data_IF_807972619438
#
_entry.id   IF_807972619438
#
_cell.length_a   1.000
_cell.length_b   1.000
_cell.length_c   1.000
_cell.angle_alpha   90.00
_cell.angle_beta   90.00
_cell.angle_gamma   90.00
#
_symmetry.space_group_name_H-M   'P 1'
#
loop_
_entity.id
_entity.type
_entity.pdbx_description
1 polymer ?
#
# COMPACT_ATOMS: atom_id res chain seq x y z
N UNK A 1 -18.64 14.56 7.09
CA UNK A 1 -18.78 15.07 6.29
C UNK A 1 -18.14 14.55 5.27
N UNK A 2 -18.45 14.47 3.80
CA UNK A 2 -17.49 13.78 2.94
C UNK A 2 -16.39 13.31 2.65
N UNK A 3 -15.67 14.26 2.95
CA UNK A 3 -14.64 14.72 2.91
C UNK A 3 -13.39 13.80 3.26
N UNK A 4 -14.04 13.26 4.79
CA UNK A 4 -12.97 12.51 5.50
C UNK A 4 -13.55 11.24 5.12
N UNK A 5 -14.76 10.65 4.72
CA UNK A 5 -14.91 9.26 3.84
C UNK A 5 -13.98 9.24 2.51
N UNK A 6 -13.71 9.71 1.39
CA UNK A 6 -12.90 10.16 0.57
C UNK A 6 -11.70 9.56 0.75
N UNK A 7 -11.14 10.29 2.38
CA UNK A 7 -9.84 10.51 2.70
C UNK A 7 -9.75 8.84 3.52
N UNK A 8 -10.37 8.48 4.16
CA UNK A 8 -10.59 6.76 4.54
C UNK A 8 -10.49 5.96 3.66
N UNK A 9 -11.03 5.82 2.61
CA UNK A 9 -11.37 5.48 1.07
C UNK A 9 -10.16 5.26 0.59
N UNK A 10 -9.05 6.23 0.26
CA UNK A 10 -7.70 6.29 -0.47
C UNK A 10 -6.95 5.57 0.20
N UNK A 11 -7.30 5.80 1.70
CA UNK A 11 -6.26 4.97 2.70
C UNK A 11 -6.19 3.72 3.00
N UNK A 12 -7.66 3.35 2.81
CA UNK A 12 -7.95 1.41 2.64
C UNK A 12 -7.70 0.99 1.58
N UNK A 13 -7.42 1.77 -0.47
CA UNK A 13 -6.58 1.31 -1.35
C UNK A 13 -5.36 1.65 -1.17
N UNK A 14 -4.74 2.34 -0.33
CA UNK A 14 -3.43 2.43 -0.02
C UNK A 14 -2.54 1.76 0.47
N UNK A 15 -3.62 1.29 1.42
CA UNK A 15 -3.11 0.12 2.17
C UNK A 15 -3.07 -1.60 1.71
N UNK A 16 -4.09 -1.77 0.62
CA UNK A 16 -4.02 -2.85 0.51
C UNK A 16 -3.21 -3.07 -0.95
N UNK A 17 -2.85 -2.18 -1.51
CA UNK A 17 -2.46 -2.23 -2.93
C UNK A 17 -1.27 -1.43 -3.22
N UNK A 18 -0.95 -0.24 -2.58
CA UNK A 18 0.24 0.33 -3.24
C UNK A 18 1.99 0.06 -2.30
N UNK A 19 1.47 -1.24 -1.44
CA UNK A 19 3.07 -1.59 -0.65
C UNK A 19 3.44 -0.64 -0.28
N UNK A 20 4.87 -0.98 -0.54
CA UNK A 20 6.01 0.43 0.60
C UNK A 20 5.71 1.68 -0.29
N UNK A 21 4.64 2.07 -1.35
CA UNK A 21 4.63 3.32 -1.66
C UNK A 21 3.22 3.68 -0.75
N UNK A 22 2.72 3.02 -0.08
CA UNK A 22 1.30 3.47 0.88
C UNK A 22 2.28 4.65 2.06
N UNK A 23 3.20 4.90 2.18
CA UNK A 23 3.72 5.85 2.75
C UNK A 23 3.99 6.98 2.02
N UNK A 24 4.16 6.88 0.71
CA UNK A 24 3.50 8.00 0.09
C UNK A 24 2.65 8.55 0.12
N UNK A 25 1.38 8.15 0.12
CA UNK A 25 -0.02 8.94 0.37
C UNK A 25 0.12 8.91 2.20
N UNK A 26 0.48 8.65 2.95
CA UNK A 26 0.70 8.83 4.56
C UNK A 26 1.00 9.82 4.78
N UNK A 27 2.61 10.41 3.81
CA UNK A 27 3.43 11.21 3.99
C UNK A 27 3.15 12.65 3.12
N UNK A 28 2.55 12.41 1.91
CA UNK A 28 2.28 13.57 1.07
C UNK A 28 1.10 13.94 1.41
N UNK A 29 0.38 14.05 2.42
CA UNK A 29 -0.71 14.93 3.03
C UNK A 29 -0.14 16.13 3.77
N UNK A 30 1.19 16.84 3.12
CA UNK A 30 1.70 18.09 3.71
C UNK A 30 0.19 18.63 3.28
N UNK A 31 -0.38 19.53 4.59
CA UNK A 31 -0.85 20.87 4.58
C UNK A 31 -1.49 21.35 3.23
N UNK A 32 -2.68 21.04 2.80
CA UNK A 32 -3.43 21.87 2.75
C UNK A 32 -5.02 21.55 3.39
N UNK A 33 -5.19 20.29 3.42
CA UNK A 33 -6.43 20.39 4.87
C UNK A 33 -6.61 18.82 5.54
N UNK A 34 -5.25 18.32 5.47
CA UNK A 34 -4.56 16.88 6.25
C UNK A 34 -4.07 16.97 7.69
N UNK A 35 -3.79 17.90 8.20
CA UNK A 35 -2.92 17.79 9.07
C UNK A 35 -3.89 16.67 10.23
N UNK A 36 -3.00 15.93 10.85
CA UNK A 36 -3.09 15.12 12.44
C UNK A 36 -4.33 14.26 11.90
N UNK A 37 -4.78 13.99 10.73
CA UNK A 37 -5.93 13.16 10.57
C UNK A 37 -5.57 12.17 9.41
N UNK A 38 -4.39 12.07 8.61
CA UNK A 38 -3.80 11.50 8.38
C UNK A 38 -3.09 10.38 8.74
N UNK A 39 -2.40 10.11 10.29
CA UNK A 39 -1.69 9.72 11.18
C UNK A 39 -3.27 9.27 12.01
N UNK A 40 -3.84 9.78 12.16
CA UNK A 40 -4.52 9.06 12.86
C UNK A 40 -5.75 8.09 12.27
N UNK A 41 -5.89 8.10 11.10
CA UNK A 41 -6.45 6.90 10.06
C UNK A 41 -5.54 6.00 10.06
N UNK A 42 -4.49 6.68 10.29
CA UNK A 42 -3.32 4.88 9.88
C UNK A 42 -3.48 4.12 10.77
N UNK A 43 -3.66 4.49 11.99
CA UNK A 43 -3.95 3.78 13.39
C UNK A 43 -5.35 3.26 13.63
N UNK A 44 -6.44 4.11 12.81
CA UNK A 44 -7.36 3.09 12.54
C UNK A 44 -7.58 1.89 11.60
N UNK A 45 -6.44 2.04 10.44
CA UNK A 45 -6.55 0.51 9.96
C UNK A 45 -5.95 -0.59 9.88
N UNK A 46 -4.80 -0.10 11.09
CA UNK A 46 -4.49 -1.61 11.42
C UNK A 46 -5.64 -2.35 12.48
N UNK A 47 -6.58 -1.68 12.71
CA UNK A 47 -7.63 -2.68 13.24
C UNK A 47 -8.83 -2.69 12.32
N UNK A 48 -8.34 -2.21 11.45
CA UNK A 48 -9.95 -2.63 10.34
C UNK A 48 -9.61 -3.33 10.01
N UNK A 49 -10.86 -5.01 10.24
CA UNK A 49 -11.19 -6.00 9.66
C UNK A 49 -11.06 -5.85 8.01
N UNK A 50 -11.45 -5.16 7.46
CA UNK A 50 -12.42 -5.10 5.99
C UNK A 50 -10.91 -4.99 4.98
N UNK A 51 -9.78 -4.26 5.90
CA UNK A 51 -8.08 -4.21 5.18
C UNK A 51 -7.63 -5.13 5.22
N UNK A 52 -7.55 -6.20 6.22
CA UNK A 52 -7.11 -7.36 6.62
C UNK A 52 -7.37 -8.30 5.62
N UNK A 53 -9.20 -9.09 5.63
CA UNK A 53 -9.38 -9.49 4.64
C UNK A 53 -9.03 -9.11 3.70
N UNK A 54 -9.00 -8.26 2.63
CA UNK A 54 -8.31 -7.50 1.20
C UNK A 54 -6.81 -7.81 1.54
N UNK A 55 -6.24 -7.77 2.34
CA UNK A 55 -4.75 -8.32 2.30
C UNK A 55 -4.86 -9.81 1.89
N UNK A 56 -5.36 -10.52 3.03
CA UNK A 56 -5.19 -12.07 2.59
C UNK A 56 -5.95 -12.41 1.51
N UNK A 57 -6.85 -11.66 0.42
CA UNK A 57 -7.77 -12.14 -0.24
C UNK A 57 -6.47 -11.50 -1.59
N UNK A 58 -5.82 -10.54 -1.74
CA UNK A 58 -4.86 -10.05 -2.36
C UNK A 58 -3.68 -11.57 -2.52
N UNK A 59 -3.22 -11.87 -1.43
CA UNK A 59 -2.37 -12.83 -0.96
C UNK A 59 -2.65 -14.31 -1.72
N UNK A 60 -3.97 -14.89 -1.36
CA UNK A 60 -4.48 -15.99 -2.40
C UNK A 60 -4.70 -15.68 -3.26
N UNK A 61 -5.26 -14.65 -4.16
CA UNK A 61 -5.17 -14.62 -5.85
C UNK A 61 -3.53 -14.49 -6.27
N UNK A 62 -2.54 -14.74 -5.50
CA UNK A 62 -0.89 -14.26 -6.28
C UNK A 62 -1.22 -13.19 -6.88
N UNK A 63 -1.77 -12.09 -6.53
CA UNK A 63 -2.50 -10.52 -7.16
C UNK A 63 -0.56 -10.30 -7.08
N UNK A 64 0.38 -9.41 -8.04
CA UNK A 64 1.67 -8.41 -8.56
C UNK A 64 1.89 -7.92 -7.71
N UNK A 65 3.10 -7.32 -7.26
CA UNK A 65 3.36 -6.22 -6.47
C UNK A 65 3.05 -5.09 -7.20
N UNK A 66 2.88 -3.59 -6.07
CA UNK A 66 2.68 -2.59 -6.88
C UNK A 66 4.00 -2.31 -8.03
N UNK A 67 5.31 -2.34 -7.69
CA UNK A 67 6.35 -2.21 -8.25
C UNK A 67 6.15 -2.76 -9.65
N UNK A 68 5.55 -3.95 -9.92
CA UNK A 68 5.49 -4.91 -10.96
C UNK A 68 4.77 -4.24 -11.85
N UNK A 69 3.65 -3.39 -11.29
CA UNK A 69 2.27 -2.42 -12.05
C UNK A 69 3.18 -1.18 -12.36
N UNK A 70 3.63 -0.41 -11.61
CA UNK A 70 4.44 0.84 -12.26
C UNK A 70 5.34 0.31 -13.31
N UNK A 71 5.99 -1.04 -13.19
CA UNK A 71 6.79 -0.75 -14.28
C UNK A 71 6.54 -1.46 -15.33
N UNK A 72 5.42 -2.11 -15.48
CA UNK A 72 5.14 -2.98 -16.41
C UNK A 72 3.33 -2.43 -17.04
N UNK A 73 2.38 -1.96 -15.53
CA UNK A 73 0.74 -1.86 -16.55
C UNK A 73 1.12 -0.17 -16.87
N UNK A 74 2.16 0.77 -15.70
CA UNK A 74 2.28 2.34 -16.05
C UNK A 74 3.19 2.76 -16.15
N UNK A 75 4.63 2.38 -17.21
CA UNK A 75 5.62 2.79 -17.13
C UNK A 75 6.05 4.11 -17.19
N UNK A 76 4.99 5.20 -17.52
CA UNK A 76 5.21 6.67 -17.74
C UNK A 76 4.75 7.20 -16.76
N UNK A 77 4.69 6.82 -15.32
CA UNK A 77 4.02 7.24 -14.66
C UNK A 77 5.10 8.19 -14.16
N UNK A 78 4.56 9.39 -13.43
CA UNK A 78 5.60 10.82 -12.93
C UNK A 78 6.42 9.75 -11.82
N UNK A 79 7.58 10.35 -11.75
CA UNK A 79 8.87 9.84 -10.58
C UNK A 79 8.48 10.15 -9.55
N UNK A 80 8.83 8.92 -8.87
CA UNK A 80 8.70 8.93 -7.18
C UNK A 80 9.52 10.07 -6.31
N UNK A 81 9.08 10.19 -5.32
CA UNK A 81 10.18 11.27 -4.55
C UNK A 81 11.72 10.42 -4.28
N UNK A 82 12.47 11.41 -4.34
CA UNK A 82 14.18 10.81 -4.64
C UNK A 82 14.21 10.22 -3.60
N UNK A 83 13.72 10.64 -1.75
CA UNK A 83 14.22 9.73 -1.17
C UNK A 83 13.22 8.21 -1.21
N UNK A 84 12.54 7.82 -1.98
CA UNK A 84 11.49 7.22 -2.24
C UNK A 84 12.68 5.79 -2.18
N UNK A 85 12.38 4.20 -1.38
CA UNK A 85 13.23 3.46 -1.27
C UNK A 85 12.26 2.29 -1.46
N UNK A 86 12.28 1.33 -2.50
CA UNK A 86 11.58 -0.27 -2.24
C UNK A 86 12.31 -0.93 -0.90
N UNK A 87 11.60 -1.47 -0.23
CA UNK A 87 11.91 -2.09 0.90
C UNK A 87 12.56 -3.61 0.04
N UNK A 88 13.21 -4.48 0.41
CA UNK A 88 14.11 -5.52 -0.20
C UNK A 88 12.48 -6.41 -0.22
N UNK A 89 13.06 -6.92 -1.57
CA UNK A 89 11.61 -8.56 -1.68
C UNK A 89 12.27 -9.30 -0.70
N UNK A 90 11.58 -9.65 0.73
CA UNK A 90 11.79 -11.22 1.01
C UNK A 90 10.95 -12.26 0.26
N UNK A 91 12.22 -12.28 -1.11
CA UNK A 91 11.93 -13.53 -2.37
C UNK A 91 10.60 -14.51 -1.25
N UNK A 92 10.13 -14.90 -2.41
CA UNK A 92 9.08 -16.46 -2.36
C UNK A 92 10.09 -17.06 -2.40
N UNK A 93 10.39 -17.52 -1.72
CA UNK A 93 11.21 -19.05 -1.46
C UNK A 93 10.78 -19.53 -0.43
N UNK A 94 9.44 -20.25 -0.20
CA UNK A 94 8.93 -21.82 0.62
C UNK A 94 9.36 -22.77 -0.49
N UNK A 95 10.65 -23.11 -0.44
CA UNK A 95 10.70 -24.40 -0.84
C UNK A 95 9.98 -25.58 -1.30
N UNK A 96 9.77 -25.81 -2.49
CA UNK A 96 10.08 -26.75 -3.62
C UNK A 96 11.59 -27.69 -3.08
N UNK A 97 12.05 -28.10 -1.88
CA UNK A 97 13.02 -28.87 -1.84
C UNK A 97 12.78 -29.75 -0.40
N UNK A 98 12.33 -30.71 -0.21
CA UNK A 98 12.40 -31.86 0.64
C UNK A 98 12.02 -32.92 0.32
N UNK A 99 12.38 -33.35 -0.59
CA UNK A 99 11.88 -34.78 -0.73
C UNK A 99 13.67 -35.27 -0.68
N UNK A 100 13.89 -36.07 0.69
CA UNK A 100 15.46 -36.71 0.71
C UNK A 100 15.32 -38.15 2.09
#
# INVERSE_FOLDING_TARGET
SGSLTVLRNARRVAAVWLDEAERLVVSGGGARDGGNAGRMLTRELEVDATVADRRALRHRMGCKPFRWYLETVLPFHPPLPNDFQWQHEVGDQAEGETLG
#
